data_IF_487551784108
#
_entry.id   IF_487551784108
#
_cell.length_a   1.000
_cell.length_b   1.000
_cell.length_c   1.000
_cell.angle_alpha   90.00
_cell.angle_beta   90.00
_cell.angle_gamma   90.00
#
_symmetry.space_group_name_H-M   'P 1'
#
loop_
_entity.id
_entity.type
_entity.pdbx_description
1 polymer ?
#
# COMPACT_ATOMS: atom_id res chain seq x y z
N UNK A 1 -52.52 -69.77 18.66
CA UNK A 1 -51.58 -69.09 19.69
C UNK A 1 -50.52 -68.68 18.94
N UNK A 2 -50.44 -67.55 18.33
CA UNK A 2 -49.01 -68.07 17.39
C UNK A 2 -48.41 -66.57 18.33
N UNK A 3 -47.16 -66.56 18.80
CA UNK A 3 -46.92 -64.90 19.18
C UNK A 3 -45.70 -64.75 18.27
N UNK A 4 -45.95 -63.61 17.47
CA UNK A 4 -45.73 -62.93 16.09
C UNK A 4 -43.85 -62.43 16.84
N UNK A 5 -42.75 -62.46 15.85
CA UNK A 5 -41.42 -62.67 16.80
C UNK A 5 -41.19 -61.39 17.52
N UNK A 6 -42.15 -59.81 17.58
CA UNK A 6 -42.05 -58.39 17.68
C UNK A 6 -42.82 -58.40 19.07
N UNK A 7 -43.11 -58.82 19.91
CA UNK A 7 -43.93 -59.19 20.95
C UNK A 7 -45.21 -57.50 21.25
N UNK A 8 -45.20 -57.34 20.53
CA UNK A 8 -46.71 -56.41 20.18
C UNK A 8 -48.14 -56.57 20.96
N UNK A 9 -47.92 -56.24 22.01
CA UNK A 9 -49.18 -56.58 22.30
C UNK A 9 -50.10 -55.28 22.20
N UNK A 10 -51.25 -55.70 21.32
CA UNK A 10 -52.41 -55.29 20.92
C UNK A 10 -52.78 -54.37 22.17
N UNK A 11 -53.06 -53.37 22.02
CA UNK A 11 -54.15 -52.26 23.34
C UNK A 11 -55.55 -52.64 23.22
N UNK A 12 -56.30 -53.12 24.32
CA UNK A 12 -57.98 -53.37 24.04
C UNK A 12 -58.30 -52.04 23.68
N UNK A 13 -59.25 -52.42 22.64
CA UNK A 13 -59.77 -50.80 22.26
C UNK A 13 -61.28 -50.33 23.32
N UNK A 14 -60.76 -49.01 23.85
CA UNK A 14 -61.56 -48.30 24.62
C UNK A 14 -60.82 -47.69 25.92
N UNK A 15 -59.34 -47.50 25.70
CA UNK A 15 -59.00 -46.67 26.98
C UNK A 15 -58.54 -45.47 26.36
N UNK A 16 -58.57 -44.37 27.04
CA UNK A 16 -58.87 -42.73 26.62
C UNK A 16 -57.22 -42.80 26.90
N UNK A 17 -56.79 -42.40 25.56
CA UNK A 17 -55.27 -41.80 25.63
C UNK A 17 -54.56 -40.56 26.62
N UNK A 18 -53.81 -40.53 26.89
CA UNK A 18 -53.58 -39.39 28.44
C UNK A 18 -53.27 -38.71 27.27
N UNK A 19 -53.53 -37.43 28.18
CA UNK A 19 -53.49 -36.00 28.02
C UNK A 19 -51.97 -35.84 27.58
N UNK A 20 -51.54 -35.48 26.68
CA UNK A 20 -50.09 -34.89 26.30
C UNK A 20 -49.41 -34.02 27.05
N UNK A 21 -48.53 -34.59 27.42
CA UNK A 21 -47.59 -33.98 28.87
C UNK A 21 -47.11 -32.60 28.52
N UNK A 22 -47.66 -31.64 29.03
CA UNK A 22 -46.91 -30.03 28.92
C UNK A 22 -45.40 -30.04 28.89
N UNK A 23 -44.56 -29.77 28.04
CA UNK A 23 -43.15 -29.10 27.99
C UNK A 23 -42.75 -29.08 29.30
N UNK A 24 -42.11 -29.98 29.22
CA UNK A 24 -40.90 -29.67 30.90
C UNK A 24 -40.34 -27.74 30.90
N UNK A 25 -40.32 -27.56 32.01
CA UNK A 25 -39.80 -25.64 31.97
C UNK A 25 -38.46 -26.09 31.54
N UNK A 26 -37.86 -25.23 30.41
CA UNK A 26 -36.34 -25.52 30.30
C UNK A 26 -35.84 -24.81 31.47
N UNK A 27 -34.95 -25.26 31.78
CA UNK A 27 -33.68 -25.17 33.09
C UNK A 27 -33.65 -23.60 32.89
N UNK A 28 -33.25 -22.82 33.75
CA UNK A 28 -33.00 -21.06 33.89
C UNK A 28 -31.47 -21.36 33.58
N UNK A 29 -31.17 -20.44 31.65
CA UNK A 29 -29.69 -20.86 31.26
C UNK A 29 -29.25 -20.00 32.04
N UNK A 30 -28.03 -20.98 33.14
CA UNK A 30 -26.90 -20.32 33.99
C UNK A 30 -26.16 -20.16 32.98
N UNK A 31 -25.76 -18.52 32.99
CA UNK A 31 -24.89 -17.54 32.26
C UNK A 31 -23.58 -18.44 33.38
N UNK A 32 -22.94 -19.10 32.56
CA UNK A 32 -21.49 -18.90 32.91
C UNK A 32 -20.71 -17.81 33.14
N UNK A 33 -20.34 -17.72 33.96
CA UNK A 33 -19.11 -16.93 34.88
C UNK A 33 -17.67 -16.71 33.31
N UNK A 34 -17.59 -17.88 32.74
CA UNK A 34 -16.86 -17.83 31.92
C UNK A 34 -17.27 -16.94 30.92
N UNK A 35 -18.45 -17.42 29.88
CA UNK A 35 -19.08 -16.59 28.89
C UNK A 35 -18.89 -15.40 29.10
N UNK A 36 -19.28 -14.73 30.35
CA UNK A 36 -18.99 -13.79 30.48
C UNK A 36 -17.92 -12.99 30.54
N UNK A 37 -16.67 -13.51 31.20
CA UNK A 37 -15.13 -13.22 30.67
C UNK A 37 -14.85 -12.65 29.42
N UNK A 38 -15.05 -14.07 28.42
CA UNK A 38 -15.23 -14.10 26.95
C UNK A 38 -15.73 -13.13 26.28
N UNK A 39 -16.65 -12.63 26.55
CA UNK A 39 -17.59 -11.43 25.98
C UNK A 39 -16.89 -10.01 26.05
N UNK A 40 -16.19 -9.95 27.50
CA UNK A 40 -15.77 -8.73 27.95
C UNK A 40 -14.13 -8.58 27.34
N UNK A 41 -13.61 -9.83 27.34
CA UNK A 41 -12.21 -10.07 26.22
C UNK A 41 -12.37 -9.69 24.65
N UNK A 42 -13.20 -10.35 24.15
CA UNK A 42 -13.55 -10.00 23.01
C UNK A 42 -14.00 -8.20 22.74
N UNK A 43 -14.69 -7.67 23.64
CA UNK A 43 -15.28 -6.11 23.49
C UNK A 43 -13.54 -5.74 23.77
N UNK A 44 -13.01 -5.74 24.97
CA UNK A 44 -11.67 -4.81 24.99
C UNK A 44 -10.72 -5.02 23.61
N UNK A 45 -11.05 -6.40 23.39
CA UNK A 45 -10.18 -6.80 22.06
C UNK A 45 -10.36 -5.97 20.81
N UNK A 46 -11.70 -5.89 20.33
CA UNK A 46 -12.27 -4.70 19.61
C UNK A 46 -11.97 -3.57 19.95
N UNK A 47 -12.23 -3.05 20.82
CA UNK A 47 -11.89 -1.93 21.42
C UNK A 47 -10.70 -1.72 21.41
N UNK A 48 -9.43 -2.28 21.75
CA UNK A 48 -8.06 -2.33 21.01
C UNK A 48 -8.13 -2.03 19.56
N UNK A 49 -8.29 -2.85 19.11
CA UNK A 49 -8.06 -2.83 17.28
C UNK A 49 -8.67 -1.56 16.49
N UNK A 50 -9.87 -1.30 17.11
CA UNK A 50 -10.38 -0.02 16.60
C UNK A 50 -9.81 1.23 17.31
N UNK A 51 -9.25 1.54 18.60
CA UNK A 51 -8.15 2.19 18.87
C UNK A 51 -7.06 2.62 18.04
N UNK A 52 -6.37 1.55 17.91
CA UNK A 52 -4.73 1.05 17.30
C UNK A 52 -5.10 1.40 15.79
N UNK A 53 -6.45 0.85 15.26
CA UNK A 53 -6.39 1.13 13.71
C UNK A 53 -6.90 2.69 13.49
N UNK A 54 -7.57 3.15 14.68
CA UNK A 54 -7.99 4.85 14.03
C UNK A 54 -6.33 5.96 14.15
N UNK A 55 -5.47 5.30 15.48
CA UNK A 55 -4.26 6.16 15.38
C UNK A 55 -3.25 5.50 14.10
N UNK A 56 -3.90 4.44 13.42
CA UNK A 56 -2.68 4.23 12.49
C UNK A 56 -3.08 4.85 11.25
N UNK A 57 -2.52 5.99 10.93
CA UNK A 57 -2.67 6.36 9.49
C UNK A 57 -2.80 5.65 8.82
N UNK A 58 -3.02 4.94 8.28
CA UNK A 58 -2.79 3.95 7.17
C UNK A 58 -2.49 4.99 6.03
N UNK A 59 -1.55 4.81 5.14
CA UNK A 59 -1.12 5.72 3.96
C UNK A 59 -2.54 5.60 3.17
N UNK A 60 -2.83 6.21 2.83
CA UNK A 60 -4.16 6.32 2.13
C UNK A 60 -3.79 5.98 0.53
N UNK A 61 -4.82 5.76 -0.32
CA UNK A 61 -4.11 5.72 -1.69
C UNK A 61 -4.51 6.36 -2.77
N UNK A 62 -4.10 8.24 -2.14
CA UNK A 62 -4.24 9.16 -2.76
C UNK A 62 -3.27 9.99 -3.14
N UNK A 63 -1.99 9.11 -2.62
CA UNK A 63 -0.91 9.70 -2.97
C UNK A 63 0.07 10.39 -2.00
N UNK A 64 0.86 11.35 -1.57
CA UNK A 64 1.40 12.05 -0.74
C UNK A 64 0.51 13.35 -0.74
N UNK A 65 -0.15 13.65 0.63
CA UNK A 65 -0.50 14.61 0.63
C UNK A 65 0.33 16.34 0.72
N UNK A 66 -0.36 16.97 0.02
CA UNK A 66 0.41 18.54 -0.77
C UNK A 66 1.03 19.14 1.00
N UNK A 67 1.85 19.74 0.96
CA UNK A 67 2.06 20.21 2.11
C UNK A 67 2.93 19.84 2.93
N UNK A 68 2.83 17.96 2.72
CA UNK A 68 3.75 16.86 3.54
C UNK A 68 5.28 17.11 3.16
N UNK A 69 6.28 16.58 3.86
CA UNK A 69 7.04 16.13 3.09
C UNK A 69 7.24 14.77 2.50
N UNK A 70 8.32 15.01 1.43
CA UNK A 70 8.48 13.66 0.62
C UNK A 70 8.83 12.67 1.29
N UNK A 71 8.14 11.22 1.66
CA UNK A 71 9.05 10.25 2.35
C UNK A 71 10.58 9.92 1.59
N UNK A 72 11.47 9.92 2.62
CA UNK A 72 12.60 9.91 2.73
C UNK A 72 12.59 7.85 1.87
N UNK A 73 13.52 8.34 0.67
CA UNK A 73 13.44 6.49 0.55
C UNK A 73 15.23 6.86 -0.45
N UNK A 74 15.61 5.68 -0.31
CA UNK A 74 17.24 5.23 -1.42
C UNK A 74 17.10 4.15 -2.02
N UNK A 75 16.64 4.08 -3.32
CA UNK A 75 16.20 2.56 -4.17
C UNK A 75 17.40 2.38 -5.05
N UNK A 76 18.08 1.30 -5.37
CA UNK A 76 18.60 0.79 -6.82
C UNK A 76 18.03 0.84 -7.94
N UNK A 77 18.36 1.74 -9.11
CA UNK A 77 18.41 2.16 -10.50
C UNK A 77 18.00 0.56 -10.90
N UNK A 78 17.20 0.48 -11.58
CA UNK A 78 16.82 -0.97 -12.34
C UNK A 78 17.96 -1.21 -13.27
N UNK A 79 18.62 -0.42 -13.95
CA UNK A 79 20.14 -0.95 -14.66
C UNK A 79 21.06 -0.75 -14.07
N UNK A 80 20.79 -0.63 -12.73
CA UNK A 80 22.36 -1.18 -11.83
C UNK A 80 22.23 -2.49 -11.30
N UNK A 81 23.51 -2.69 -11.10
CA UNK A 81 23.90 -4.10 -10.20
C UNK A 81 23.56 -4.48 -9.09
N UNK A 82 23.13 -3.13 -8.47
CA UNK A 82 22.81 -3.50 -6.80
C UNK A 82 21.68 -4.00 -6.69
N UNK A 83 21.97 -5.28 -6.08
CA UNK A 83 20.47 -6.38 -5.03
C UNK A 83 20.05 -5.60 -3.89
N UNK A 84 18.63 -6.12 -3.97
CA UNK A 84 18.02 -5.37 -2.64
C UNK A 84 16.98 -4.61 -2.91
N UNK A 85 16.34 -4.69 -1.72
CA UNK A 85 14.98 -3.63 -1.08
C UNK A 85 15.58 -1.93 -1.35
N UNK A 86 14.24 -1.35 -1.37
CA UNK A 86 14.42 0.10 -0.79
C UNK A 86 14.26 0.27 0.44
N UNK A 87 15.78 1.36 0.72
CA UNK A 87 15.65 1.38 2.20
C UNK A 87 14.75 2.87 2.27
N UNK A 88 14.10 2.82 3.48
CA UNK A 88 12.99 3.81 3.98
C UNK A 88 13.54 4.40 5.73
N UNK A 89 14.62 3.59 5.54
CA UNK A 89 14.86 4.04 7.29
C UNK A 89 15.18 5.36 7.74
N UNK A 90 14.30 6.24 8.55
CA UNK A 90 14.17 7.88 8.69
C UNK A 90 15.47 7.68 10.09
N UNK A 91 15.99 6.93 10.31
CA UNK A 91 17.36 6.63 11.47
C UNK A 91 17.87 5.72 11.96
N UNK A 92 19.23 5.69 12.50
CA UNK A 92 20.17 4.23 12.33
C UNK A 92 19.50 2.92 12.92
N UNK A 93 19.72 1.91 12.41
CA UNK A 93 18.92 0.76 12.88
C UNK A 93 17.53 0.50 13.11
N UNK A 94 16.92 1.07 12.34
CA UNK A 94 15.09 1.23 11.85
C UNK A 94 15.11 0.20 10.57
N UNK A 95 14.34 -0.49 10.28
CA UNK A 95 14.22 -1.85 9.45
C UNK A 95 15.44 -2.84 9.45
N UNK A 96 15.94 -3.59 9.00
CA UNK A 96 16.94 -4.64 8.83
C UNK A 96 18.22 -4.29 9.56
N UNK A 97 19.32 -5.03 9.77
CA UNK A 97 19.94 -5.18 11.21
C UNK A 97 21.11 -4.03 9.91
N UNK A 98 21.30 -2.89 10.81
CA UNK A 98 22.41 -1.92 10.29
C UNK A 98 21.95 -1.12 9.27
N UNK A 99 20.79 -1.01 8.98
CA UNK A 99 20.31 0.30 8.18
C UNK A 99 20.67 1.56 8.50
N UNK A 100 21.06 1.93 7.01
CA UNK A 100 21.43 3.57 7.95
C UNK A 100 20.35 4.34 7.16
N UNK A 101 20.27 5.81 7.65
CA UNK A 101 19.01 6.20 7.57
C UNK A 101 19.08 6.08 5.43
N UNK A 102 17.81 6.33 4.89
CA UNK A 102 17.32 6.36 3.49
C UNK A 102 18.67 8.00 3.06
N UNK A 103 18.47 8.74 3.25
CA UNK A 103 18.89 10.31 3.35
C UNK A 103 20.54 10.13 3.23
N UNK A 104 21.40 9.30 3.65
CA UNK A 104 22.67 8.80 4.06
C UNK A 104 23.17 8.10 2.67
N UNK A 105 22.24 7.68 2.30
CA UNK A 105 22.53 6.17 1.15
C UNK A 105 22.36 6.50 -0.53
N UNK A 106 23.43 7.39 -1.03
CA UNK A 106 23.61 7.91 -2.10
C UNK A 106 24.93 6.50 -3.18
N UNK A 107 24.50 7.11 -4.37
CA UNK A 107 25.48 7.15 -5.34
C UNK A 107 24.97 6.85 -6.58
N UNK A 108 26.07 6.54 -7.81
CA UNK A 108 25.35 6.56 -9.11
C UNK A 108 24.40 5.98 -9.10
N UNK A 109 23.80 4.61 -8.47
CA UNK A 109 23.16 3.38 -9.26
C UNK A 109 21.91 3.51 -8.41
N UNK A 110 21.90 4.62 -7.35
CA UNK A 110 20.74 4.84 -6.36
C UNK A 110 19.90 6.31 -6.63
N UNK A 111 18.64 5.79 -7.14
CA UNK A 111 17.80 6.98 -6.57
C UNK A 111 17.07 7.48 -5.25
N UNK A 112 17.84 8.37 -4.74
CA UNK A 112 17.17 8.94 -3.42
C UNK A 112 16.59 10.73 -3.30
N UNK A 113 15.56 9.92 -2.83
CA UNK A 113 14.92 11.17 -2.89
C UNK A 113 15.01 12.41 -2.12
N UNK A 114 15.82 12.36 -0.61
CA UNK A 114 16.61 13.87 -0.03
C UNK A 114 17.53 14.32 -1.30
N UNK A 115 18.65 13.67 -1.66
CA UNK A 115 19.19 14.01 -2.50
C UNK A 115 18.44 14.56 -3.49
N UNK A 116 17.28 14.28 -4.14
CA UNK A 116 16.86 14.82 -5.13
C UNK A 116 16.11 16.54 -4.59
N UNK A 117 15.88 16.13 -3.64
CA UNK A 117 15.20 17.41 -2.50
C UNK A 117 16.26 18.36 -2.38
N UNK A 118 17.31 17.77 -2.06
CA UNK A 118 18.10 18.89 -1.99
C UNK A 118 18.83 19.97 -3.33
N UNK A 119 19.14 19.06 -4.45
CA UNK A 119 19.13 19.39 -5.23
C UNK A 119 18.33 20.13 -6.43
N UNK A 120 16.95 19.94 -6.38
CA UNK A 120 16.04 21.37 -7.06
C UNK A 120 14.53 20.47 -6.45
N UNK A 121 13.71 21.26 -7.44
CA UNK A 121 11.91 20.93 -7.17
C UNK A 121 12.38 19.35 -7.45
N UNK A 122 11.24 18.68 -7.47
CA UNK A 122 11.10 17.20 -7.82
C UNK A 122 9.70 16.83 -8.62
N UNK A 123 9.87 15.94 -9.37
CA UNK A 123 9.00 15.48 -9.93
C UNK A 123 9.28 13.85 -10.13
N UNK A 124 8.59 13.36 -9.41
CA UNK A 124 8.74 11.89 -8.76
C UNK A 124 7.61 11.12 -9.42
N UNK A 125 7.31 9.94 -10.40
CA UNK A 125 5.99 9.20 -11.44
C UNK A 125 6.61 7.79 -10.70
N UNK A 126 5.59 7.27 -10.52
CA UNK A 126 5.19 5.65 -10.21
C UNK A 126 4.60 5.43 -11.58
N UNK A 127 5.72 3.91 -11.94
CA UNK A 127 5.19 3.17 -12.98
C UNK A 127 5.04 2.05 -12.37
N UNK A 128 4.02 0.82 -13.70
CA UNK A 128 4.33 -0.67 -13.50
C UNK A 128 4.26 -1.31 -14.42
N UNK A 129 5.26 -2.33 -14.62
CA UNK A 129 5.26 -3.19 -15.39
C UNK A 129 4.04 -3.48 -15.96
N UNK A 130 3.77 -3.69 -17.92
CA UNK A 130 2.37 -4.10 -18.50
C UNK A 130 1.62 -2.81 -18.20
N UNK A 131 2.06 -2.00 -18.36
CA UNK A 131 1.01 -0.61 -18.22
C UNK A 131 1.10 0.02 -19.25
N UNK A 132 0.60 0.10 -20.55
CA UNK A 132 0.78 1.25 -21.37
C UNK A 132 0.47 2.59 -20.98
N UNK A 133 -0.89 3.00 -20.39
CA UNK A 133 -0.91 4.42 -19.47
C UNK A 133 0.39 4.69 -18.68
N UNK A 134 0.95 3.63 -17.67
CA UNK A 134 1.78 4.38 -17.27
C UNK A 134 3.44 4.70 -17.91
N UNK A 135 3.63 3.91 -18.90
CA UNK A 135 4.51 3.95 -19.83
C UNK A 135 4.51 5.02 -20.55
N UNK A 136 3.10 5.36 -21.21
CA UNK A 136 3.17 6.92 -21.64
C UNK A 136 3.22 8.10 -21.24
N UNK A 137 3.07 8.29 -19.62
CA UNK A 137 3.45 9.49 -18.41
C UNK A 137 5.03 9.25 -18.34
N UNK A 138 5.91 7.97 -18.53
CA UNK A 138 7.11 8.13 -17.91
C UNK A 138 7.80 9.01 -19.78
N UNK A 139 6.89 8.16 -21.02
CA UNK A 139 7.63 9.22 -22.40
C UNK A 139 7.14 10.53 -22.22
N UNK A 140 5.99 10.95 -21.12
CA UNK A 140 6.17 12.23 -21.81
C UNK A 140 7.33 13.33 -20.93
N UNK A 141 7.20 12.35 -19.53
CA UNK A 141 8.27 13.24 -18.62
C UNK A 141 9.84 13.00 -19.36
N UNK A 142 9.85 11.90 -19.70
CA UNK A 142 11.42 12.17 -20.74
C UNK A 142 11.28 13.24 -21.50
N UNK A 143 10.41 13.50 -22.41
CA UNK A 143 10.31 14.56 -23.36
C UNK A 143 11.16 16.07 -22.80
N UNK A 144 10.05 16.40 -21.76
CA UNK A 144 9.78 17.59 -21.51
C UNK A 144 11.15 17.82 -20.63
N UNK A 145 11.64 16.70 -19.47
CA UNK A 145 13.18 17.07 -18.55
C UNK A 145 14.26 17.83 -19.44
N UNK A 146 14.28 17.60 -20.40
CA UNK A 146 15.35 18.56 -20.81
C UNK A 146 15.14 20.24 -21.01
N UNK A 147 14.14 20.18 -20.93
CA UNK A 147 13.38 21.72 -20.97
C UNK A 147 13.53 22.06 -19.87
N UNK A 148 14.15 21.59 -18.25
CA UNK A 148 14.15 22.04 -16.98
C UNK A 148 15.21 21.17 -16.34
N UNK A 149 16.35 21.86 -16.84
CA UNK A 149 17.64 21.01 -15.86
C UNK A 149 17.65 21.03 -14.40
N UNK A 150 17.11 22.02 -13.99
CA UNK A 150 17.12 22.41 -12.75
C UNK A 150 16.33 21.78 -11.81
N UNK A 151 15.42 20.93 -12.12
CA UNK A 151 14.14 19.86 -11.79
C UNK A 151 14.84 18.19 -12.04
N UNK A 152 14.57 17.60 -10.64
CA UNK A 152 15.13 16.22 -10.40
C UNK A 152 13.67 15.68 -11.02
N UNK A 153 14.24 14.65 -11.95
CA UNK A 153 13.05 14.18 -12.38
C UNK A 153 13.81 12.28 -12.35
N UNK A 154 12.87 11.45 -11.57
CA UNK A 154 12.67 10.31 -11.37
C UNK A 154 11.31 9.66 -11.66
N UNK A 155 11.92 8.03 -11.97
CA UNK A 155 10.52 7.36 -11.71
C UNK A 155 10.53 5.86 -10.57
N UNK A 156 9.69 5.11 -10.38
CA UNK A 156 10.11 4.33 -9.46
C UNK A 156 8.70 2.77 -10.23
N UNK A 157 9.37 1.98 -10.25
CA UNK A 157 8.26 0.88 -10.51
C UNK A 157 8.06 -0.18 -9.30
N UNK A 158 6.94 0.14 -9.10
CA UNK A 158 5.97 -0.50 -8.26
C UNK A 158 5.47 -1.88 -8.29
N UNK A 159 5.99 -2.08 -9.31
CA UNK A 159 5.46 -3.82 -9.95
C UNK A 159 6.03 -4.36 -11.11
N UNK A 160 6.50 -5.85 -11.14
CA UNK A 160 7.20 -6.17 -11.97
C UNK A 160 8.38 -7.27 -11.56
N UNK A 161 9.10 -7.73 -12.69
CA UNK A 161 10.38 -7.78 -12.62
C UNK A 161 11.28 -6.58 -12.61
N UNK A 162 12.45 -7.03 -12.76
CA UNK A 162 13.44 -6.08 -12.78
C UNK A 162 13.98 -6.06 -14.45
N UNK A 163 14.01 -7.54 -14.74
CA UNK A 163 14.67 -7.39 -16.87
C UNK A 163 13.00 -7.13 -17.31
N UNK A 164 12.12 -7.19 -17.07
CA UNK A 164 11.08 -6.13 -17.48
C UNK A 164 11.25 -5.35 -17.75
N UNK A 165 11.35 -4.66 -16.51
CA UNK A 165 11.61 -3.15 -16.71
C UNK A 165 12.62 -2.78 -17.33
N UNK A 166 14.01 -3.24 -17.47
CA UNK A 166 15.17 -3.12 -18.42
C UNK A 166 14.82 -3.36 -19.60
N UNK A 167 14.01 -4.19 -20.12
CA UNK A 167 13.40 -4.24 -21.26
C UNK A 167 12.73 -3.21 -21.58
N UNK A 168 11.68 -3.00 -21.35
CA UNK A 168 10.87 -1.56 -21.42
C UNK A 168 11.79 -0.26 -21.27
N UNK A 169 12.51 0.06 -20.20
CA UNK A 169 13.40 1.43 -20.35
C UNK A 169 14.63 1.55 -21.85
N UNK A 170 14.91 -0.05 -22.77
CA UNK A 170 15.54 -0.17 -23.55
C UNK A 170 15.10 0.56 -24.62
N UNK A 171 13.34 -0.16 -24.38
CA UNK A 171 12.42 -0.69 -25.72
C UNK A 171 11.92 1.01 -25.73
N UNK A 172 11.86 1.81 -24.95
CA UNK A 172 11.19 3.21 -24.76
C UNK A 172 12.43 4.36 -24.71
N UNK A 173 13.99 4.05 -24.67
CA UNK A 173 15.09 4.83 -24.82
C UNK A 173 14.65 6.20 -23.51
N UNK A 174 14.10 5.70 -22.58
CA UNK A 174 14.13 6.56 -21.11
C UNK A 174 15.59 6.54 -20.60
N UNK A 175 15.69 7.53 -20.66
CA UNK A 175 17.00 8.03 -20.02
C UNK A 175 16.82 8.70 -18.58
N UNK A 176 15.66 9.12 -17.99
CA UNK A 176 15.47 9.44 -17.23
C UNK A 176 15.95 8.10 -15.82
N UNK A 177 16.13 8.85 -14.57
CA UNK A 177 16.39 7.79 -13.49
C UNK A 177 15.04 7.04 -13.30
N UNK A 178 15.30 5.57 -13.14
CA UNK A 178 14.17 4.76 -12.91
C UNK A 178 14.32 3.67 -12.07
N UNK A 179 14.14 3.90 -10.65
CA UNK A 179 14.24 2.94 -9.57
C UNK A 179 13.57 1.82 -9.45
N UNK A 180 13.81 0.79 -8.72
CA UNK A 180 13.49 -0.70 -8.57
C UNK A 180 12.85 -0.75 -7.41
N UNK A 181 11.18 -0.93 -6.80
CA UNK A 181 10.72 -0.91 -5.51
C UNK A 181 10.55 -2.18 -5.77
N UNK A 182 11.49 -3.47 -5.30
CA UNK A 182 11.40 -4.64 -5.53
C UNK A 182 9.72 -5.20 -4.32
N UNK A 183 10.10 -4.90 -3.39
CA UNK A 183 9.39 -5.06 -2.08
C UNK A 183 7.75 -4.15 -2.16
N UNK A 184 7.78 -2.89 -2.64
CA UNK A 184 7.01 -2.29 -3.05
C UNK A 184 6.56 -0.93 -1.59
N UNK A 185 8.15 -1.10 -0.75
CA UNK A 185 7.99 0.09 0.20
C UNK A 185 7.78 1.50 0.08
N UNK A 186 8.43 1.30 -1.37
CA UNK A 186 8.25 3.31 -1.95
C UNK A 186 7.21 3.09 -2.11
N UNK A 187 6.39 2.70 -3.07
CA UNK A 187 4.70 2.43 -3.08
C UNK A 187 4.08 2.83 -2.28
N UNK A 188 4.25 2.11 -1.34
CA UNK A 188 3.39 1.89 0.51
C UNK A 188 3.80 3.23 1.03
N UNK A 189 5.43 4.03 0.89
CA UNK A 189 5.54 5.53 2.05
C UNK A 189 4.85 6.30 0.98
N UNK A 190 4.70 6.32 -0.08
CA UNK A 190 3.96 7.20 -1.18
C UNK A 190 2.77 7.35 -1.56
N UNK A 191 2.05 6.52 -0.65
CA UNK A 191 0.44 5.90 -0.58
C UNK A 191 0.13 5.65 -2.40
N UNK A 192 1.19 4.62 -2.72
CA UNK A 192 0.89 4.60 -4.31
C UNK A 192 0.22 3.16 -4.52
N UNK A 193 -1.42 3.58 -5.27
CA UNK A 193 -1.86 2.13 -5.24
C UNK A 193 -2.38 2.01 -6.40
N UNK A 194 -2.44 3.31 -7.46
CA UNK A 194 -2.40 3.31 -8.72
C UNK A 194 -1.32 3.51 -9.99
N UNK A 195 -1.20 3.73 -11.25
CA UNK A 195 -0.37 3.93 -12.12
C UNK A 195 -1.00 4.63 -12.96
N UNK A 196 -0.79 5.93 -13.97
CA UNK A 196 0.47 6.72 -13.14
C UNK A 196 0.19 7.22 -12.16
N UNK A 197 0.75 7.66 -11.09
CA UNK A 197 0.66 8.65 -10.25
C UNK A 197 2.12 9.52 -10.54
N UNK A 198 1.81 10.58 -10.36
CA UNK A 198 3.57 11.72 -10.19
C UNK A 198 3.06 12.80 -9.32
N UNK A 199 3.97 12.65 -8.52
CA UNK A 199 4.17 13.53 -7.13
C UNK A 199 4.95 14.50 -7.41
N UNK A 200 4.46 15.89 -7.36
CA UNK A 200 5.44 16.78 -7.56
C UNK A 200 5.89 17.41 -5.75
N UNK A 201 7.11 17.93 -5.76
CA UNK A 201 7.65 18.38 -4.43
C UNK A 201 8.29 19.33 -5.02
N UNK A 202 8.52 20.95 -4.31
CA UNK A 202 9.15 22.19 -4.11
C UNK A 202 10.55 22.06 -3.45
N UNK A 203 11.77 22.54 -4.06
CA UNK A 203 12.96 22.00 -3.61
C UNK A 203 12.91 21.97 -1.77
N UNK A 204 13.84 21.48 -1.38
CA UNK A 204 13.79 20.86 0.38
C UNK A 204 12.61 19.95 0.31
N UNK A 205 11.83 19.80 -0.57
CA UNK A 205 11.24 18.16 -0.68
C UNK A 205 9.67 18.65 -0.25
N UNK A 206 9.26 19.64 0.13
CA UNK A 206 7.72 19.81 0.50
C UNK A 206 7.24 19.99 -0.66
N UNK A 207 5.78 19.02 -0.38
CA UNK A 207 5.09 18.20 -1.70
C UNK A 207 3.60 19.50 -1.95
N UNK A 208 3.99 19.90 -3.33
CA UNK A 208 3.07 20.42 -3.97
C UNK A 208 1.75 19.85 -4.04
N UNK A 209 2.03 18.43 -4.75
CA UNK A 209 0.48 17.68 -4.66
C UNK A 209 1.07 16.51 -5.24
N UNK A 210 0.55 15.67 -5.12
CA UNK A 210 0.05 14.21 -6.08
C UNK A 210 -0.83 14.03 -7.35
N UNK A 211 -0.57 14.09 -8.14
CA UNK A 211 -1.67 13.44 -9.57
C UNK A 211 -1.43 11.62 -9.50
N UNK A 212 -2.86 11.40 -9.98
CA UNK A 212 -3.80 9.96 -9.58
C UNK A 212 -3.82 9.87 -11.28
N UNK A 213 -3.81 10.69 -12.41
CA UNK A 213 -4.36 10.43 -13.63
C UNK A 213 -2.61 11.09 -14.89
N UNK A 214 -2.88 10.58 -15.92
CA UNK A 214 -2.21 10.49 -16.96
C UNK A 214 -2.17 12.00 -16.87
N UNK A 215 -1.29 12.77 -17.10
CA UNK A 215 -0.98 14.04 -17.35
C UNK A 215 -0.32 14.49 -18.68
N UNK A 216 -1.23 15.36 -19.34
CA UNK A 216 -0.54 15.70 -20.67
C UNK A 216 0.93 16.21 -20.13
N UNK A 217 1.40 17.31 -21.51
CA UNK A 217 2.87 18.23 -21.80
C UNK A 217 2.40 19.50 -21.54
N UNK A 218 1.18 20.10 -21.55
CA UNK A 218 1.08 21.38 -21.15
C UNK A 218 0.59 21.68 -19.41
N UNK A 219 -0.27 20.35 -19.23
CA UNK A 219 -0.54 20.40 -17.69
C UNK A 219 0.66 20.03 -16.51
N UNK A 220 1.60 19.42 -17.24
CA UNK A 220 2.88 18.93 -16.53
C UNK A 220 3.70 20.47 -16.65
N UNK A 221 3.97 20.76 -17.47
CA UNK A 221 4.74 22.21 -17.42
C UNK A 221 4.63 23.62 -16.39
N UNK A 222 2.99 23.24 -16.13
CA UNK A 222 2.17 24.48 -15.23
C UNK A 222 2.36 24.24 -14.36
N UNK A 223 2.77 22.24 -13.82
CA UNK A 223 3.01 21.97 -12.65
C UNK A 223 4.68 22.12 -12.27
N UNK A 224 5.19 21.95 -12.97
CA UNK A 224 6.80 22.35 -13.36
C UNK A 224 6.87 23.59 -12.69
N UNK A 225 6.55 24.71 -13.97
CA UNK A 225 6.71 26.15 -13.06
C UNK A 225 6.13 26.45 -11.51
N UNK A 226 5.23 25.70 -11.07
CA UNK A 226 4.65 26.07 -10.12
C UNK A 226 5.52 25.70 -8.57
N UNK A 227 5.87 24.49 -9.00
CA UNK A 227 7.22 24.17 -7.79
C UNK A 227 8.33 24.63 -8.08
N UNK A 228 8.86 25.35 -9.21
CA UNK A 228 10.30 25.85 -9.68
C UNK A 228 9.63 27.19 -8.56
N UNK A 229 8.60 28.26 -8.73
CA UNK A 229 8.90 29.38 -8.54
C UNK A 229 8.51 29.43 -7.21
N UNK A 230 8.49 28.26 -6.45
CA UNK A 230 8.10 28.69 -4.80
C UNK A 230 7.09 28.81 -4.24
N UNK A 231 6.11 29.22 -5.20
CA UNK A 231 4.86 29.57 -4.33
C UNK A 231 3.79 28.88 -4.13
#
# INVERSE_FOLDING_TARGET
MSDGPFGVRERPEGEPSPPPRAPAPLPPARRSTVTWIIGVVVVFAIAYITLNTLRTKAPGSRGVPAGSQLPPFAAPLATSKLEGDANLATKPGQGGQGARPACTVRGPDIVNSCQMAEKGPVVLAFTAARSKTCDRQIDVLQRIRSQYPDVQFAAVSIRGNRDDLRALIRQHGWTLPVAYDHDGGVANAYAVAICPTVTFAYRGGKVEGTSLTLIDGAALRARIEKIRSGA
#
